data_IF_182878598019
#
_entry.id   IF_182878598019
#
_cell.length_a   1.000
_cell.length_b   1.000
_cell.length_c   1.000
_cell.angle_alpha   90.00
_cell.angle_beta   90.00
_cell.angle_gamma   90.00
#
_symmetry.space_group_name_H-M   'P 1'
#
loop_
_entity.id
_entity.type
_entity.pdbx_description
1 polymer ?
#
# COMPACT_ATOMS: atom_id res chain seq x y z
N UNK A 1 -4.16 9.11 0.99
CA UNK A 1 -4.21 8.42 0.39
C UNK A 1 -4.00 7.09 0.54
N UNK A 2 -3.95 5.56 0.15
CA UNK A 2 -3.74 4.78 0.98
C UNK A 2 -4.05 3.49 -0.02
N UNK A 3 -3.33 2.30 -0.06
CA UNK A 3 -3.29 1.35 -0.76
C UNK A 3 -3.61 -0.32 0.09
N UNK A 4 -4.36 -1.21 -0.22
CA UNK A 4 -4.01 -2.30 0.31
C UNK A 4 -3.75 -3.11 0.20
N UNK A 5 -2.88 -3.81 1.41
CA UNK A 5 -2.00 -4.99 1.16
C UNK A 5 -2.81 -6.21 1.79
N UNK A 6 -2.78 -7.29 0.75
CA UNK A 6 -3.24 -8.65 0.08
C UNK A 6 -2.44 -9.56 0.24
N UNK A 7 -2.61 -10.44 0.94
CA UNK A 7 -1.96 -11.71 0.91
C UNK A 7 -1.84 -11.80 -0.50
N UNK A 8 -1.31 -13.42 -0.55
CA UNK A 8 -1.16 -13.02 -2.00
C UNK A 8 -1.56 -14.45 -3.00
N UNK A 9 -1.63 -15.60 -2.14
CA UNK A 9 -1.99 -16.70 -2.08
C UNK A 9 -3.79 -16.08 -2.68
N UNK A 10 -4.61 -16.31 -1.53
CA UNK A 10 -6.03 -16.15 -1.05
C UNK A 10 -6.53 -14.58 -1.48
N UNK A 11 -6.19 -13.70 -1.53
CA UNK A 11 -6.12 -12.34 -1.78
C UNK A 11 -6.76 -11.33 -0.16
N UNK A 12 -6.55 -12.07 0.70
CA UNK A 12 -7.06 -11.60 2.08
C UNK A 12 -6.45 -10.26 2.63
N UNK A 13 -7.37 -9.31 3.22
CA UNK A 13 -6.84 -8.02 3.30
C UNK A 13 -6.30 -8.87 4.52
N UNK A 14 -4.76 -7.83 4.77
CA UNK A 14 -3.94 -7.92 5.81
C UNK A 14 -4.03 -6.37 5.98
N UNK A 15 -3.91 -5.48 5.59
CA UNK A 15 -4.00 -4.07 6.24
C UNK A 15 -3.95 -3.13 4.90
N UNK A 16 -3.32 -1.78 4.88
CA UNK A 16 -3.60 -0.59 4.59
C UNK A 16 -2.46 0.15 4.43
N UNK A 17 -1.39 0.63 3.40
CA UNK A 17 -0.14 0.83 3.35
C UNK A 17 -1.18 2.81 3.16
N UNK A 18 -1.01 3.54 3.79
CA UNK A 18 -0.97 5.31 4.20
C UNK A 18 -0.23 5.97 3.95
N UNK A 19 -0.15 6.88 2.90
CA UNK A 19 0.53 7.95 2.70
C UNK A 19 -0.23 9.31 3.22
N UNK A 20 0.27 10.32 4.00
CA UNK A 20 -0.14 11.51 4.76
C UNK A 20 0.82 12.42 4.26
N UNK A 21 0.20 13.78 4.35
CA UNK A 21 0.73 14.85 4.63
C UNK A 21 -0.12 16.27 4.58
N UNK A 22 0.62 17.28 4.50
CA UNK A 22 0.00 18.52 5.04
C UNK A 22 -1.00 19.22 3.34
N UNK A 23 -1.97 19.26 3.86
CA UNK A 23 -2.47 19.82 2.31
C UNK A 23 -2.39 20.65 1.22
N UNK A 24 -1.65 21.92 2.13
CA UNK A 24 -0.40 22.61 0.98
C UNK A 24 0.39 22.09 0.09
N UNK A 25 1.28 20.64 0.28
CA UNK A 25 2.06 19.94 -0.21
C UNK A 25 1.46 18.87 -1.23
N UNK A 26 0.55 18.25 -0.22
CA UNK A 26 -0.17 16.74 -0.55
C UNK A 26 -1.40 17.30 -1.21
N UNK A 27 -1.86 18.13 -2.33
CA UNK A 27 -2.98 18.01 -3.09
C UNK A 27 -2.92 17.25 -3.90
N UNK A 28 -4.34 17.24 -5.11
CA UNK A 28 -5.16 15.95 -6.15
C UNK A 28 -3.34 15.32 -6.84
N UNK A 29 -3.14 16.46 -7.49
CA UNK A 29 -1.93 16.35 -8.67
C UNK A 29 -1.04 15.56 -8.03
N UNK A 30 -0.14 15.93 -7.10
CA UNK A 30 1.12 15.00 -6.10
C UNK A 30 0.19 14.21 -6.01
N UNK A 31 -0.58 13.79 -5.60
CA UNK A 31 -1.92 12.51 -4.99
C UNK A 31 -1.75 11.49 -5.97
N UNK A 32 -2.37 12.08 -7.11
CA UNK A 32 -1.93 11.38 -8.46
C UNK A 32 -0.80 10.68 -9.12
N UNK A 33 0.63 11.73 -8.98
CA UNK A 33 1.67 11.35 -9.16
C UNK A 33 2.33 10.08 -8.29
N UNK A 34 1.50 9.82 -7.07
CA UNK A 34 2.49 9.02 -6.16
C UNK A 34 1.91 7.69 -6.01
N UNK A 35 0.49 8.04 -6.70
CA UNK A 35 -0.74 6.76 -6.53
C UNK A 35 0.31 5.64 -7.29
N UNK A 36 0.45 5.42 -8.55
CA UNK A 36 1.61 4.11 -8.82
C UNK A 36 2.70 3.44 -8.05
N UNK A 37 3.18 4.68 -7.39
CA UNK A 37 4.38 4.14 -6.54
C UNK A 37 4.01 3.83 -5.05
N UNK A 38 2.38 4.68 -4.70
CA UNK A 38 1.99 3.77 -3.41
C UNK A 38 1.65 2.05 -3.96
N UNK A 39 0.59 2.01 -5.29
CA UNK A 39 0.24 0.39 -5.49
C UNK A 39 1.43 -0.43 -5.71
N UNK A 40 2.62 0.01 -6.22
CA UNK A 40 3.56 -0.58 -6.35
C UNK A 40 4.30 -1.18 -4.89
N UNK A 41 4.49 -0.37 -3.55
CA UNK A 41 4.90 -0.38 -2.48
C UNK A 41 4.04 -1.44 -1.67
N UNK A 42 2.58 -1.04 -2.09
CA UNK A 42 1.61 -2.30 -1.22
C UNK A 42 1.55 -3.47 -2.06
N UNK A 43 1.92 -3.39 -3.40
CA UNK A 43 2.09 -5.45 -3.92
C UNK A 43 3.74 -5.40 -3.26
N UNK A 44 4.72 -4.76 -3.08
CA UNK A 44 6.03 -5.73 -2.74
C UNK A 44 5.75 -6.22 -0.95
N UNK A 45 4.91 -5.21 -0.10
CA UNK A 45 4.62 -5.70 0.95
C UNK A 45 3.93 -6.48 1.02
N UNK A 46 2.93 -7.52 -0.33
CA UNK A 46 2.22 -8.34 -0.21
C UNK A 46 2.78 -9.54 -0.76
N UNK A 47 3.79 -9.58 -1.22
CA UNK A 47 5.00 -10.19 -1.88
C UNK A 47 5.60 -10.75 -0.36
N UNK A 48 6.29 -9.85 0.09
CA UNK A 48 7.00 -9.77 1.51
C UNK A 48 6.08 -10.61 2.55
N UNK A 49 4.73 -10.36 2.62
CA UNK A 49 4.38 -11.04 3.58
C UNK A 49 4.36 -12.92 3.91
N UNK A 50 4.71 -13.31 2.86
CA UNK A 50 4.47 -14.79 2.87
C UNK A 50 5.78 -15.18 3.51
N UNK A 51 6.84 -14.64 3.99
CA UNK A 51 7.88 -14.82 4.85
C UNK A 51 7.51 -14.46 6.10
N UNK A 52 6.60 -14.34 6.50
CA UNK A 52 6.11 -13.68 8.06
C UNK A 52 4.98 -14.96 8.69
N UNK A 53 5.43 -15.54 10.04
CA UNK A 53 5.09 -16.08 9.99
C UNK A 53 3.41 -15.92 10.58
N UNK A 54 3.24 -14.29 10.95
CA UNK A 54 1.87 -13.74 11.36
C UNK A 54 0.85 -14.14 10.29
N UNK A 55 1.43 -13.93 8.96
CA UNK A 55 0.58 -14.03 8.11
C UNK A 55 0.64 -15.27 7.24
N UNK A 56 0.96 -16.04 7.53
CA UNK A 56 0.62 -17.89 7.16
C UNK A 56 -0.96 -18.43 7.73
#
# INVERSE_FOLDING_TARGET
MAALVRHPEDGRALGVLSVAGPSARFGEARMHELAPLLLAAAQDLSHASQASELFR
#
